data_IF_759059438494
#
_entry.id   IF_759059438494
#
_cell.length_a   1.000
_cell.length_b   1.000
_cell.length_c   1.000
_cell.angle_alpha   90.00
_cell.angle_beta   90.00
_cell.angle_gamma   90.00
#
_symmetry.space_group_name_H-M   'P 1'
#
loop_
_entity.id
_entity.type
_entity.pdbx_description
1 polymer ?
#
# COMPACT_ATOMS: atom_id res chain seq x y z
N UNK A 1 -2.41 24.15 21.25
CA UNK A 1 -1.95 23.32 20.10
C UNK A 1 -1.90 22.27 20.34
N UNK A 2 -1.16 21.58 21.25
CA UNK A 2 -0.93 20.02 21.68
C UNK A 2 -2.38 19.48 22.32
N UNK A 3 -3.04 19.68 23.11
CA UNK A 3 -4.55 19.81 23.60
C UNK A 3 -5.58 19.44 22.79
N UNK A 4 -5.22 20.22 22.07
CA UNK A 4 -7.14 20.11 20.48
C UNK A 4 -6.84 18.77 19.83
N UNK A 5 -5.31 18.26 19.86
CA UNK A 5 -4.80 17.05 19.00
C UNK A 5 -5.12 15.76 20.04
N UNK A 6 -5.05 15.88 21.34
CA UNK A 6 -5.44 14.77 22.26
C UNK A 6 -6.86 14.45 22.40
N UNK A 7 -7.66 15.70 22.62
CA UNK A 7 -9.10 15.78 22.64
C UNK A 7 -9.49 15.02 21.57
N UNK A 8 -8.71 15.23 20.32
CA UNK A 8 -9.23 14.58 19.33
C UNK A 8 -9.25 13.30 18.94
N UNK A 9 -7.98 12.79 19.46
CA UNK A 9 -7.96 11.55 19.44
C UNK A 9 -8.40 10.69 20.57
N UNK A 10 -8.78 11.65 21.62
CA UNK A 10 -9.85 10.41 22.69
C UNK A 10 -11.34 10.79 22.37
N UNK A 11 -12.14 11.59 21.53
CA UNK A 11 -13.15 11.53 21.31
C UNK A 11 -13.35 10.57 19.87
N UNK A 12 -12.20 10.36 19.45
CA UNK A 12 -12.60 9.22 18.47
C UNK A 12 -12.13 7.82 19.24
N UNK A 13 -11.71 7.86 19.73
CA UNK A 13 -11.09 6.71 20.90
C UNK A 13 -12.57 6.40 21.08
N UNK A 14 -13.29 7.22 21.65
CA UNK A 14 -14.76 6.81 22.69
C UNK A 14 -15.81 6.00 21.70
N UNK A 15 -15.43 6.99 20.09
CA UNK A 15 -16.54 6.55 19.51
C UNK A 15 -16.39 5.00 18.32
N UNK A 16 -14.98 4.54 18.64
CA UNK A 16 -14.81 2.87 18.08
C UNK A 16 -15.41 1.91 18.60
N UNK A 17 -15.34 1.18 18.12
CA UNK A 17 -15.77 -0.55 19.19
C UNK A 17 -14.59 -1.72 18.88
N UNK A 18 -14.80 -2.56 19.59
CA UNK A 18 -14.16 -3.57 19.61
C UNK A 18 -13.71 -4.23 18.03
N UNK A 19 -14.42 -4.56 17.21
CA UNK A 19 -14.43 -4.38 16.24
C UNK A 19 -13.73 -3.58 15.34
N UNK A 20 -13.50 -2.71 15.13
CA UNK A 20 -13.26 -1.31 14.39
C UNK A 20 -11.91 -1.28 14.66
N UNK A 21 -11.44 -1.79 15.83
CA UNK A 21 -10.32 -1.48 16.45
C UNK A 21 -9.85 -2.35 15.83
N UNK A 22 -10.34 -3.99 16.08
CA UNK A 22 -9.32 -4.82 14.95
C UNK A 22 -9.09 -4.79 13.66
N UNK A 23 -9.78 -4.09 12.83
CA UNK A 23 -9.93 -3.39 11.88
C UNK A 23 -8.67 -2.60 11.66
N UNK A 24 -9.13 -1.90 12.05
CA UNK A 24 -7.43 -0.66 12.48
C UNK A 24 -6.33 -1.46 12.47
N UNK A 25 -6.35 -1.97 13.54
CA UNK A 25 -5.17 -3.06 13.81
C UNK A 25 -4.24 -3.90 12.26
N UNK A 26 -5.48 -4.25 12.36
CA UNK A 26 -5.11 -4.92 10.89
C UNK A 26 -4.56 -4.59 9.69
N UNK A 27 -5.16 -3.01 9.46
CA UNK A 27 -4.69 -2.24 8.09
C UNK A 27 -3.11 -1.54 9.11
N UNK A 28 -3.44 -2.10 9.82
CA UNK A 28 -1.71 -0.86 10.27
C UNK A 28 -0.85 -1.78 10.62
N UNK A 29 -0.48 -3.18 10.19
CA UNK A 29 0.40 -4.66 10.26
C UNK A 29 1.65 -3.91 9.49
N UNK A 30 1.48 -3.15 8.68
CA UNK A 30 2.81 -3.01 7.96
C UNK A 30 3.43 -1.88 8.53
N UNK A 31 2.98 -0.88 9.48
CA UNK A 31 3.56 -0.24 10.19
C UNK A 31 4.12 -0.36 11.78
N UNK A 32 3.04 -1.30 11.92
CA UNK A 32 3.26 -1.52 13.03
C UNK A 32 3.10 -2.66 13.99
N UNK A 33 4.56 -3.47 14.57
CA UNK A 33 4.71 -4.80 14.74
C UNK A 33 3.96 -5.21 15.25
N UNK A 34 2.83 -6.76 14.73
CA UNK A 34 2.46 -7.39 15.27
C UNK A 34 2.05 -7.39 16.55
N UNK A 35 2.89 -7.64 16.96
CA UNK A 35 3.18 -8.40 18.87
C UNK A 35 2.36 -7.19 19.21
N UNK A 36 2.91 -6.09 18.94
CA UNK A 36 2.72 -4.47 19.52
C UNK A 36 0.82 -4.44 19.52
N UNK A 37 0.09 -4.52 18.22
CA UNK A 37 -0.90 -4.39 17.94
C UNK A 37 -1.57 -5.44 18.92
N UNK A 38 -1.24 -6.59 18.89
CA UNK A 38 -1.98 -7.96 19.81
C UNK A 38 -2.10 -7.13 21.01
N UNK A 39 -0.81 -6.46 21.55
CA UNK A 39 -1.01 -6.34 23.33
C UNK A 39 -2.09 -5.11 23.31
N UNK A 40 -1.94 -4.52 22.17
CA UNK A 40 -3.27 -3.02 22.49
C UNK A 40 -4.72 -3.77 22.72
N UNK A 41 -5.42 -3.05 23.78
CA UNK A 41 -6.53 -3.74 23.96
C UNK A 41 -7.38 -2.21 23.72
N UNK A 42 -6.87 -1.14 24.00
CA UNK A 42 -7.60 0.14 23.78
C UNK A 42 -7.56 1.09 22.88
N UNK A 43 -8.54 1.46 21.80
CA UNK A 43 -8.08 2.25 20.72
C UNK A 43 -7.20 3.41 21.35
N UNK A 44 -7.05 4.32 22.62
CA UNK A 44 -6.38 5.19 22.75
C UNK A 44 -5.01 4.61 22.81
N UNK A 45 -4.90 3.51 23.24
CA UNK A 45 -2.96 2.89 23.21
C UNK A 45 -2.97 2.49 21.96
N UNK A 46 -3.86 2.54 20.55
CA UNK A 46 -3.86 2.30 19.26
C UNK A 46 -3.20 3.59 19.10
N UNK A 47 -3.74 4.78 19.26
CA UNK A 47 -3.18 5.79 18.63
C UNK A 47 -2.01 6.26 19.43
N UNK A 48 -1.34 6.16 20.48
CA UNK A 48 -0.20 6.23 21.14
C UNK A 48 0.93 5.74 20.45
N UNK A 49 0.36 4.31 20.00
CA UNK A 49 1.61 3.15 19.30
C UNK A 49 2.01 3.80 17.76
N UNK A 50 0.87 4.54 17.03
CA UNK A 50 0.93 5.18 16.00
C UNK A 50 1.95 6.34 16.07
N UNK A 51 1.38 7.18 16.93
CA UNK A 51 2.82 8.79 17.31
C UNK A 51 3.62 8.09 17.84
N UNK A 52 3.86 6.92 18.05
CA UNK A 52 5.49 6.60 18.89
C UNK A 52 5.81 6.10 17.32
N UNK A 53 4.90 5.32 16.13
CA UNK A 53 5.85 5.61 15.25
C UNK A 53 5.94 6.72 14.54
N UNK A 54 5.51 7.65 14.49
CA UNK A 54 5.22 8.90 13.94
C UNK A 54 4.23 8.78 12.34
N UNK A 55 3.44 8.30 12.99
CA UNK A 55 2.21 7.94 11.84
C UNK A 55 1.55 9.32 11.78
N UNK A 56 1.13 9.41 12.95
CA UNK A 56 0.22 10.49 13.04
C UNK A 56 1.00 11.89 14.10
N UNK A 57 0.19 12.77 13.65
CA UNK A 57 0.67 13.92 14.80
C UNK A 57 -0.04 15.23 14.11
N UNK A 58 0.68 15.87 15.28
CA UNK A 58 -0.93 17.41 15.19
C UNK A 58 -0.97 18.01 14.01
N UNK A 59 0.13 18.11 13.00
CA UNK A 59 0.13 18.17 11.34
C UNK A 59 -0.09 17.58 10.18
N UNK A 60 0.00 15.91 10.47
CA UNK A 60 0.11 14.92 9.74
C UNK A 60 -1.43 14.03 10.67
N UNK A 61 -2.23 13.87 9.94
CA UNK A 61 -3.17 13.44 9.52
C UNK A 61 -3.72 12.09 9.14
N UNK A 62 -3.20 12.21 7.96
CA UNK A 62 -3.36 11.34 6.44
C UNK A 62 -3.93 10.16 6.69
N UNK A 63 -2.97 9.57 7.57
CA UNK A 63 -2.74 8.35 7.77
C UNK A 63 -4.01 8.15 8.63
N UNK A 64 -4.59 8.66 9.55
CA UNK A 64 -5.40 8.29 10.24
C UNK A 64 -6.92 8.58 9.37
N UNK A 65 -7.11 9.69 8.67
CA UNK A 65 -8.13 9.65 7.57
C UNK A 65 -8.36 8.69 6.89
N UNK A 66 -6.90 7.90 6.24
CA UNK A 66 -7.20 6.27 5.51
C UNK A 66 -7.64 5.88 5.61
N UNK A 67 -7.22 5.51 7.75
CA UNK A 67 -8.02 4.39 8.67
C UNK A 67 -9.57 4.31 8.46
N UNK A 68 -9.57 5.54 8.91
CA UNK A 68 -11.02 5.56 8.98
C UNK A 68 -11.97 5.69 8.16
N UNK A 69 -11.31 5.93 6.82
CA UNK A 69 -12.20 5.50 5.75
C UNK A 69 -12.28 4.27 5.01
N UNK A 70 -11.48 3.52 5.54
CA UNK A 70 -10.49 2.19 5.14
C UNK A 70 -12.03 1.38 6.13
N UNK A 71 -12.39 1.79 7.30
CA UNK A 71 -13.26 0.96 8.45
C UNK A 71 -14.82 1.59 7.92
N UNK A 72 -15.06 2.24 7.05
CA UNK A 72 -16.13 3.34 6.64
C UNK A 72 -16.63 3.80 7.57
N UNK A 73 -16.15 4.57 8.52
CA UNK A 73 -16.14 5.34 9.56
C UNK A 73 -16.09 7.13 9.27
N UNK A 74 -16.94 6.97 7.96
CA UNK A 74 -17.35 8.68 7.41
C UNK A 74 -17.97 9.59 8.32
N UNK A 75 -18.72 9.33 9.26
CA UNK A 75 -19.27 10.06 10.44
C UNK A 75 -18.02 10.57 11.63
N UNK A 76 -17.19 9.99 11.33
CA UNK A 76 -15.94 10.03 11.74
C UNK A 76 -14.81 11.31 11.55
N UNK A 77 -14.85 11.06 9.45
CA UNK A 77 -14.03 11.82 9.08
C UNK A 77 -14.09 12.93 9.00
N UNK A 78 -15.76 13.41 8.68
CA UNK A 78 -16.65 14.48 8.53
C UNK A 78 -16.82 15.77 9.95
N UNK A 79 -16.80 14.57 11.18
CA UNK A 79 -17.30 15.24 12.54
C UNK A 79 -16.02 16.16 12.92
N UNK A 80 -14.79 15.21 13.39
CA UNK A 80 -14.12 15.49 13.60
C UNK A 80 -12.26 15.41 12.95
N UNK A 81 -12.45 15.30 11.70
CA UNK A 81 -11.51 15.31 10.70
C UNK A 81 -11.84 16.53 10.04
N UNK A 82 -12.89 16.91 8.96
CA UNK A 82 -13.49 17.84 8.78
C UNK A 82 -13.26 17.49 6.79
N UNK A 83 -13.17 15.90 6.79
CA UNK A 83 -12.65 15.42 5.74
C UNK A 83 -14.23 14.46 4.88
N UNK A 84 -14.42 14.70 3.71
CA UNK A 84 -15.16 14.23 3.18
C UNK A 84 -15.10 12.78 2.61
N UNK A 85 -16.18 11.95 1.99
CA UNK A 85 -16.04 10.82 1.65
C UNK A 85 -14.92 11.13 -0.11
N UNK A 86 -15.75 12.12 -0.39
CA UNK A 86 -15.12 12.53 -2.25
C UNK A 86 -13.41 12.99 -1.93
N UNK A 87 -13.52 13.64 -1.19
CA UNK A 87 -11.75 13.86 -0.87
C UNK A 87 -11.04 12.74 -0.04
N UNK A 88 -11.43 11.65 0.66
CA UNK A 88 -10.34 10.94 0.72
C UNK A 88 -10.35 10.15 -0.77
N UNK A 89 -11.65 9.82 -1.49
CA UNK A 89 -11.65 8.73 -2.87
C UNK A 89 -10.51 9.61 -3.58
N UNK A 90 -10.34 11.29 -4.10
CA UNK A 90 -10.00 11.45 -4.64
C UNK A 90 -8.08 11.49 -4.50
N UNK A 91 -8.04 11.55 -2.79
CA UNK A 91 -6.48 11.73 -2.41
C UNK A 91 -5.71 10.83 -2.31
N UNK A 92 -6.25 9.22 -2.14
CA UNK A 92 -6.27 7.88 -2.22
C UNK A 92 -6.00 7.30 -3.94
N UNK A 93 -6.41 8.12 -4.44
CA UNK A 93 -6.23 7.73 -5.89
C UNK A 93 -5.35 8.25 -6.68
N UNK A 94 -4.23 8.93 -5.61
CA UNK A 94 -3.13 9.72 -6.46
C UNK A 94 -1.60 8.64 -5.68
N UNK A 95 -1.18 8.11 -6.62
CA UNK A 95 -0.23 6.91 -6.17
C UNK A 95 0.81 7.52 -4.95
N UNK A 96 1.42 6.99 -4.42
CA UNK A 96 1.73 6.88 -3.14
C UNK A 96 1.44 8.29 -2.11
N UNK A 97 0.27 8.24 -1.93
CA UNK A 97 -0.72 9.28 -1.40
C UNK A 97 -0.86 8.28 -0.39
N UNK A 98 -1.54 6.94 -0.58
CA UNK A 98 -2.30 5.98 0.55
C UNK A 98 -1.29 4.75 0.86
N UNK A 99 -1.56 5.19 1.95
CA UNK A 99 0.13 4.42 3.30
C UNK A 99 -0.53 3.07 3.62
N UNK A 100 -1.78 2.35 3.71
CA UNK A 100 -2.18 1.00 3.34
C UNK A 100 -2.12 0.42 2.20
N UNK A 101 -1.09 -1.06 2.48
CA UNK A 101 -0.85 -1.30 0.89
C UNK A 101 -2.48 -2.07 0.58
N UNK A 102 -2.08 -1.58 -1.63
CA UNK A 102 -3.62 -2.96 -1.59
C UNK A 102 -3.94 -3.99 -1.57
N UNK A 103 -2.50 -4.65 -0.41
CA UNK A 103 -2.84 -5.75 -0.01
C UNK A 103 -3.64 -5.93 0.99
N UNK A 104 -3.40 -5.34 1.94
CA UNK A 104 -3.90 -5.33 3.29
C UNK A 104 -5.29 -4.63 3.28
N UNK A 105 -5.59 -3.64 2.06
CA UNK A 105 -7.05 -3.58 1.47
C UNK A 105 -7.68 -4.51 0.78
N UNK A 106 -7.09 -5.32 0.19
CA UNK A 106 -7.68 -6.24 -0.42
C UNK A 106 -8.14 -7.45 0.51
N UNK A 107 -7.13 -7.81 1.30
CA UNK A 107 -7.59 -8.49 2.74
C UNK A 107 -8.87 -8.30 3.50
N UNK A 108 -8.83 -7.11 3.84
CA UNK A 108 -9.95 -6.47 4.49
C UNK A 108 -11.02 -6.68 3.42
N UNK A 109 -10.99 -6.18 2.98
CA UNK A 109 -12.31 -6.26 1.89
C UNK A 109 -12.99 -7.73 1.71
N UNK A 110 -12.16 -8.43 1.90
CA UNK A 110 -12.50 -9.93 1.64
C UNK A 110 -13.18 -10.41 2.67
N UNK A 111 -12.66 -9.51 4.18
CA UNK A 111 -12.97 -10.17 5.49
C UNK A 111 -14.38 -9.87 5.88
N UNK A 112 -14.68 -8.60 5.24
CA UNK A 112 -15.88 -7.97 5.30
C UNK A 112 -16.90 -8.27 4.37
N UNK A 113 -16.89 -8.88 3.32
CA UNK A 113 -17.65 -9.38 1.98
C UNK A 113 -18.28 -10.80 2.79
N UNK A 114 -17.22 -11.56 3.45
CA UNK A 114 -17.34 -13.30 4.19
C UNK A 114 -18.49 -13.23 5.45
N UNK A 115 -19.43 -14.26 4.89
CA UNK A 115 -20.50 -14.38 6.25
C UNK A 115 -19.70 -15.47 6.87
N UNK A 116 -20.59 -15.10 8.46
CA UNK A 116 -20.06 -16.35 9.83
C UNK A 116 -19.84 -17.38 8.92
N UNK A 117 -21.05 -17.70 7.98
CA UNK A 117 -20.90 -19.42 7.44
C UNK A 117 -19.70 -19.61 6.50
N UNK A 118 -19.46 -18.58 5.75
CA UNK A 118 -18.23 -18.62 4.80
C UNK A 118 -16.46 -18.88 5.75
N UNK A 119 -16.78 -17.73 6.69
CA UNK A 119 -15.91 -18.29 7.82
C UNK A 119 -15.26 -19.60 8.11
N UNK A 120 -16.32 -19.92 8.75
CA UNK A 120 -16.64 -21.54 9.23
C UNK A 120 -16.40 -21.99 7.95
N UNK A 121 -16.80 -22.04 6.98
CA UNK A 121 -16.02 -23.11 6.20
C UNK A 121 -14.42 -22.61 5.67
N UNK A 122 -14.26 -21.36 5.69
CA UNK A 122 -12.92 -21.56 5.71
C UNK A 122 -12.23 -21.96 7.12
N UNK A 123 -12.62 -21.85 8.01
CA UNK A 123 -11.76 -22.57 9.26
C UNK A 123 -11.62 -24.42 9.17
N UNK A 124 -12.81 -24.39 8.48
CA UNK A 124 -12.86 -25.83 8.60
C UNK A 124 -11.62 -26.58 7.33
N UNK A 125 -11.21 -25.77 6.33
CA UNK A 125 -10.55 -26.18 5.33
C UNK A 125 -8.84 -25.95 5.44
N UNK A 126 -8.90 -24.88 6.58
CA UNK A 126 -7.84 -24.28 7.02
C UNK A 126 -6.93 -25.31 8.54
N UNK A 127 -8.14 -26.18 8.85
CA UNK A 127 -7.50 -27.20 9.80
C UNK A 127 -6.12 -27.80 9.52
N UNK A 128 -6.45 -28.64 8.26
CA UNK A 128 -5.25 -29.42 7.81
C UNK A 128 -3.46 -28.31 7.77
N UNK A 129 -3.96 -27.56 7.70
CA UNK A 129 -2.27 -26.66 7.33
C UNK A 129 -2.44 -26.01 8.41
N UNK A 130 -3.40 -25.34 9.66
CA UNK A 130 -3.27 -24.75 10.78
C UNK A 130 -3.69 -25.03 11.83
N UNK A 131 -3.11 -25.28 13.33
CA UNK A 131 -3.45 -25.66 14.18
C UNK A 131 -4.90 -25.47 14.58
N UNK A 132 -5.88 -26.61 15.19
CA UNK A 132 -7.28 -26.04 15.39
C UNK A 132 -6.89 -24.91 16.63
N UNK A 133 -6.53 -25.05 17.62
CA UNK A 133 -5.37 -24.01 18.83
C UNK A 133 -5.44 -22.23 18.12
N UNK A 134 -5.16 -22.32 17.04
CA UNK A 134 -4.65 -21.00 16.57
C UNK A 134 -5.85 -20.29 16.09
N UNK A 135 -6.97 -21.47 15.40
CA UNK A 135 -8.66 -21.27 14.79
C UNK A 135 -9.59 -21.10 15.76
N UNK A 136 -9.63 -20.17 16.76
CA UNK A 136 -10.81 -20.64 17.60
C UNK A 136 -12.18 -20.26 17.29
N UNK A 137 -13.02 -21.32 17.49
CA UNK A 137 -14.44 -21.02 17.37
C UNK A 137 -14.73 -19.60 16.89
N UNK A 138 -14.75 -18.81 17.81
CA UNK A 138 -15.08 -17.35 18.08
C UNK A 138 -13.86 -16.13 17.13
N UNK A 139 -13.02 -17.12 16.56
CA UNK A 139 -11.60 -16.01 15.76
C UNK A 139 -12.74 -15.29 14.50
N UNK A 140 -12.50 -13.89 13.99
CA UNK A 140 -13.06 -12.94 13.38
C UNK A 140 -12.22 -13.66 11.83
N UNK A 141 -12.82 -13.21 10.84
CA UNK A 141 -11.93 -13.49 9.70
C UNK A 141 -10.68 -12.50 9.53
N UNK A 142 -10.31 -12.10 9.97
CA UNK A 142 -9.01 -10.83 10.45
C UNK A 142 -8.36 -11.94 11.12
N UNK A 143 -8.59 -12.24 12.16
CA UNK A 143 -8.03 -13.26 12.98
C UNK A 143 -7.53 -14.61 11.99
N UNK A 144 -8.46 -15.23 11.37
CA UNK A 144 -7.89 -16.09 10.62
C UNK A 144 -6.82 -15.99 9.57
N UNK A 145 -7.34 -14.86 8.72
CA UNK A 145 -6.09 -14.01 7.43
C UNK A 145 -4.96 -13.80 8.12
N UNK A 146 -4.74 -13.33 9.48
CA UNK A 146 -3.67 -12.97 10.06
C UNK A 146 -3.11 -14.49 10.50
N UNK A 147 -3.55 -15.48 11.05
CA UNK A 147 -2.84 -16.59 11.01
C UNK A 147 -2.70 -17.30 10.07
N UNK A 148 -2.79 -17.08 8.65
CA UNK A 148 -2.79 -17.36 7.32
C UNK A 148 -1.26 -17.16 6.88
N UNK A 149 -1.02 -15.82 7.35
CA UNK A 149 -0.15 -15.15 6.83
C UNK A 149 0.96 -15.50 8.02
N UNK A 150 0.72 -15.97 9.36
CA UNK A 150 2.11 -16.07 9.80
C UNK A 150 2.16 -17.47 10.27
N UNK A 151 1.45 -18.38 9.29
CA UNK A 151 2.11 -19.70 8.82
C UNK A 151 2.41 -19.87 7.29
N UNK A 152 2.48 -18.71 6.99
CA UNK A 152 3.00 -18.84 5.62
C UNK A 152 2.10 -19.03 4.10
N UNK A 153 0.97 -19.09 4.71
CA UNK A 153 -0.39 -19.83 3.75
C UNK A 153 -0.38 -18.42 2.66
N UNK A 154 -0.09 -17.58 3.26
CA UNK A 154 -0.76 -16.51 2.48
C UNK A 154 0.27 -15.69 2.55
N UNK A 155 0.74 -14.60 1.53
CA UNK A 155 1.28 -13.55 1.09
C UNK A 155 1.11 -12.17 0.02
N UNK A 156 1.82 -10.94 -0.34
CA UNK A 156 1.15 -10.24 -0.92
C UNK A 156 1.71 -10.54 -2.65
N UNK A 157 2.82 -11.71 -2.64
CA UNK A 157 3.23 -12.41 -3.44
C UNK A 157 2.26 -13.41 -4.06
N UNK A 158 1.50 -14.23 -3.44
CA UNK A 158 0.74 -15.25 -3.55
C UNK A 158 -0.20 -15.69 -2.54
N UNK A 159 -1.73 -15.38 -3.04
CA UNK A 159 -2.78 -15.61 -2.56
C UNK A 159 -3.36 -16.68 -3.21
N UNK A 160 -2.61 -17.88 -3.53
CA UNK A 160 -2.79 -19.32 -4.69
C UNK A 160 -3.69 -19.76 -3.94
N UNK A 161 -3.57 -19.98 -2.38
CA UNK A 161 -4.18 -20.70 -1.61
C UNK A 161 -5.11 -20.67 -0.95
N UNK A 162 -5.30 -19.15 -0.77
CA UNK A 162 -6.74 -18.30 -0.35
C UNK A 162 -7.61 -18.43 -1.35
N UNK A 163 -7.35 -18.15 -2.50
CA UNK A 163 -7.81 -18.03 -3.79
C UNK A 163 -8.40 -19.89 -3.68
N UNK A 164 -7.75 -21.01 -4.09
CA UNK A 164 -8.52 -21.55 -3.82
C UNK A 164 -9.12 -22.85 -2.88
N UNK A 165 -9.31 -22.02 -1.70
CA UNK A 165 -10.51 -21.78 -0.84
C UNK A 165 -11.73 -21.21 -0.96
N UNK A 166 -11.57 -20.05 -1.53
CA UNK A 166 -12.76 -19.45 -1.59
C UNK A 166 -13.24 -19.84 -2.97
N UNK A 167 -12.82 -20.20 -3.77
CA UNK A 167 -13.64 -21.07 -5.15
C UNK A 167 -14.73 -21.69 -5.00
N UNK A 168 -14.59 -22.44 -3.54
CA UNK A 168 -15.20 -23.33 -3.59
C UNK A 168 -16.99 -22.89 -3.53
N UNK A 169 -16.75 -21.89 -2.60
CA UNK A 169 -18.32 -21.26 -2.37
C UNK A 169 -18.43 -19.76 -2.47
N UNK A 170 -17.70 -18.92 -3.10
CA UNK A 170 -17.25 -17.78 -2.84
C UNK A 170 -16.78 -17.57 -4.03
N UNK A 171 -17.27 -17.47 -5.61
CA UNK A 171 -17.11 -17.25 -6.83
C UNK A 171 -16.55 -15.57 -7.06
N UNK A 172 -17.28 -14.52 -6.23
CA UNK A 172 -17.11 -13.16 -5.97
C UNK A 172 -15.74 -12.76 -5.08
N UNK A 173 -15.51 -13.15 -4.18
CA UNK A 173 -14.14 -13.24 -3.52
C UNK A 173 -12.99 -14.05 -4.55
N UNK A 174 -12.75 -15.03 -5.23
CA UNK A 174 -12.12 -14.67 -5.75
C UNK A 174 -11.88 -14.29 -6.82
N UNK A 175 -12.78 -13.51 -8.10
CA UNK A 175 -12.90 -12.74 -8.80
C UNK A 175 -11.81 -11.16 -8.01
N UNK A 176 -11.87 -11.40 -6.91
CA UNK A 176 -11.50 -9.98 -6.16
C UNK A 176 -10.29 -10.15 -6.21
N UNK A 177 -9.92 -11.23 -5.82
CA UNK A 177 -8.25 -12.01 -6.08
C UNK A 177 -7.43 -11.72 -7.33
N UNK A 178 -8.34 -12.46 -8.31
CA UNK A 178 -7.76 -12.19 -9.49
C UNK A 178 -7.67 -10.91 -10.29
N UNK A 179 -8.39 -10.26 -9.64
CA UNK A 179 -8.44 -8.04 -10.31
C UNK A 179 -7.37 -7.53 -9.72
N UNK A 180 -6.70 -7.80 -8.23
CA UNK A 180 -5.90 -7.87 -7.16
C UNK A 180 -4.44 -7.75 -7.95
N UNK A 181 -4.27 -9.18 -7.92
CA UNK A 181 -3.24 -9.88 -9.27
C UNK A 181 -2.75 -9.60 -10.68
N UNK A 182 -4.28 -9.16 -11.50
CA UNK A 182 -4.19 -8.35 -12.53
C UNK A 182 -3.42 -6.85 -12.56
N UNK A 183 -3.82 -6.04 -11.40
CA UNK A 183 -3.42 -4.86 -10.96
C UNK A 183 -2.17 -5.01 -11.05
N UNK A 184 -1.74 -5.94 -9.99
CA UNK A 184 -0.20 -6.17 -9.73
C UNK A 184 0.69 -6.17 -10.79
N UNK A 185 0.56 -7.26 -12.00
CA UNK A 185 1.24 -7.18 -12.95
C UNK A 185 1.50 -6.53 -14.00
N UNK A 186 -0.14 -5.39 -13.87
CA UNK A 186 0.22 -4.57 -15.26
C UNK A 186 1.21 -3.16 -14.29
N UNK A 187 1.12 -2.80 -13.07
CA UNK A 187 2.17 -1.91 -12.32
C UNK A 187 3.38 -2.50 -12.84
N UNK A 188 3.84 -3.89 -12.26
CA UNK A 188 5.26 -4.22 -12.66
C UNK A 188 5.04 -4.32 -14.23
N UNK A 189 4.47 -4.37 -14.71
CA UNK A 189 4.66 -4.41 -16.33
C UNK A 189 5.07 -2.71 -16.65
N UNK A 190 4.48 -2.02 -16.10
CA UNK A 190 4.51 -0.28 -16.32
C UNK A 190 6.01 0.43 -15.92
N UNK A 191 6.33 -0.42 -15.02
CA UNK A 191 8.15 -0.43 -14.49
C UNK A 191 8.96 -0.85 -14.86
N UNK A 192 8.77 -1.97 -15.47
CA UNK A 192 9.64 -2.26 -16.80
C UNK A 192 9.90 -1.78 -17.64
N UNK A 193 8.96 -0.60 -18.17
CA UNK A 193 9.65 0.04 -19.95
C UNK A 193 9.91 1.19 -19.64
N UNK A 194 10.60 1.88 -18.35
CA UNK A 194 11.18 3.21 -18.64
C UNK A 194 12.73 2.43 -19.38
N UNK A 195 12.80 1.91 -20.12
CA UNK A 195 14.24 1.88 -20.93
C UNK A 195 14.18 2.57 -21.96
N UNK A 196 14.39 3.43 -23.04
CA UNK A 196 14.62 4.02 -24.13
C UNK A 196 15.16 3.15 -25.16
N UNK A 197 13.91 2.26 -25.80
CA UNK A 197 14.12 1.58 -26.89
C UNK A 197 14.63 2.52 -28.09
N UNK A 198 15.55 2.60 -28.85
CA UNK A 198 15.97 3.44 -29.79
C UNK A 198 14.92 2.97 -30.78
N UNK A 199 13.67 3.57 -31.44
CA UNK A 199 13.16 3.63 -32.31
C UNK A 199 13.78 3.56 -33.71
N UNK A 200 14.60 2.62 -34.44
CA UNK A 200 14.63 2.66 -35.73
C UNK A 200 13.66 2.96 -37.19
N UNK A 201 13.47 4.52 -37.30
CA UNK A 201 12.73 4.55 -38.32
C UNK A 201 13.48 4.89 -39.16
N UNK A 202 13.48 4.44 -40.46
CA UNK A 202 13.84 4.36 -41.84
C UNK A 202 12.87 4.71 -42.76
N UNK A 203 12.64 6.10 -43.65
CA UNK A 203 11.54 7.04 -44.39
C UNK A 203 11.35 6.29 -45.50
N UNK A 204 9.26 6.21 -45.23
CA UNK A 204 9.17 5.92 -46.98
C UNK A 204 8.05 7.27 -46.38
N UNK A 205 7.58 8.23 -47.38
CA UNK A 205 6.61 8.90 -47.89
C UNK A 205 5.84 10.07 -47.34
N UNK A 206 6.58 11.10 -47.68
CA UNK A 206 5.75 12.70 -48.02
C UNK A 206 4.11 12.83 -47.55
N UNK A 207 4.46 14.00 -46.66
CA UNK A 207 2.45 14.51 -46.61
C UNK A 207 3.18 15.80 -45.10
N UNK A 208 2.31 16.93 -45.34
CA UNK A 208 2.95 18.12 -45.71
C UNK A 208 2.40 19.15 -44.05
N UNK A 209 2.90 19.82 -43.68
CA UNK A 209 2.42 21.12 -42.56
C UNK A 209 2.77 20.72 -41.48
N UNK A 210 3.09 22.15 -40.88
CA UNK A 210 2.96 22.68 -39.57
C UNK A 210 4.32 22.93 -38.40
N UNK A 211 4.83 24.61 -39.09
CA UNK A 211 6.48 24.65 -38.56
C UNK A 211 5.82 25.69 -37.12
N UNK A 212 6.39 24.75 -35.89
CA UNK A 212 6.97 26.29 -34.92
C UNK A 212 8.81 25.98 -34.56
N UNK A 213 9.23 27.29 -34.67
CA UNK A 213 10.72 27.27 -34.98
C UNK A 213 11.52 26.75 -33.33
N UNK A 214 12.02 25.41 -33.74
CA UNK A 214 13.11 24.93 -32.74
C UNK A 214 14.58 25.35 -33.11
N UNK A 215 15.19 26.30 -32.63
CA UNK A 215 16.80 26.27 -32.61
C UNK A 215 17.83 25.22 -32.89
N UNK A 216 18.34 25.20 -33.86
CA UNK A 216 18.89 24.27 -34.64
C UNK A 216 20.37 23.59 -33.62
N UNK A 217 20.14 22.91 -32.51
CA UNK A 217 21.65 22.54 -31.85
C UNK A 217 21.53 21.70 -32.64
N UNK A 218 22.94 21.81 -33.35
CA UNK A 218 23.59 20.66 -34.08
C UNK A 218 23.74 19.20 -33.55
N UNK A 219 22.98 17.97 -33.67
CA UNK A 219 23.16 17.23 -32.64
C UNK A 219 24.54 16.57 -33.12
N UNK A 220 25.56 16.58 -32.07
CA UNK A 220 27.14 15.65 -32.51
C UNK A 220 26.67 14.51 -32.23
N UNK A 221 27.00 13.66 -34.10
CA UNK A 221 26.58 11.99 -34.01
C UNK A 221 28.30 11.94 -34.06
N UNK A 222 27.74 10.79 -32.74
CA UNK A 222 28.90 10.04 -32.02
C UNK A 222 29.12 8.88 -33.11
N UNK A 223 29.97 8.78 -33.74
CA UNK A 223 29.93 7.81 -35.15
C UNK A 223 32.04 7.51 -34.84
N UNK A 224 32.16 7.72 -34.01
CA UNK A 224 33.79 7.35 -33.79
C UNK A 224 33.72 6.37 -32.76
N UNK A 225 34.87 5.14 -32.75
CA UNK A 225 35.23 4.26 -31.88
C UNK A 225 35.29 4.71 -30.68
N UNK A 226 34.62 4.45 -29.44
CA UNK A 226 34.71 4.46 -28.43
C UNK A 226 36.38 4.28 -27.77
N UNK A 227 37.37 5.13 -27.24
CA UNK A 227 38.60 4.73 -26.62
C UNK A 227 38.38 4.91 -25.10
N UNK A 228 37.15 4.58 -24.47
CA UNK A 228 37.46 4.43 -22.82
C UNK A 228 36.61 4.01 -23.01
N UNK A 229 36.67 3.73 -20.97
CA UNK A 229 35.23 2.73 -20.55
C UNK A 229 34.76 3.90 -19.37
N UNK A 230 33.01 3.73 -20.12
CA UNK A 230 32.21 4.49 -19.46
C UNK A 230 31.52 4.03 -18.22
N UNK A 231 32.09 4.54 -17.11
CA UNK A 231 31.94 4.01 -15.50
C UNK A 231 30.13 4.51 -15.29
N UNK A 232 29.05 4.05 -15.43
CA UNK A 232 28.11 4.58 -14.96
C UNK A 232 27.75 4.21 -13.50
N UNK A 233 27.73 5.20 -12.81
CA UNK A 233 27.47 5.36 -11.32
C UNK A 233 26.47 5.27 -11.06
N UNK A 234 25.46 4.41 -10.50
CA UNK A 234 24.16 4.56 -10.60
C UNK A 234 23.35 4.99 -9.14
N UNK A 235 23.27 6.28 -8.49
CA UNK A 235 23.21 6.86 -7.18
C UNK A 235 21.70 6.47 -7.09
N UNK A 236 21.50 5.51 -7.08
CA UNK A 236 19.72 5.42 -6.47
C UNK A 236 20.09 5.65 -5.04
N UNK A 237 20.50 5.04 -4.29
CA UNK A 237 20.82 4.99 -2.72
C UNK A 237 22.11 5.79 -2.46
N UNK A 238 22.07 6.41 -1.89
CA UNK A 238 23.18 7.32 -0.80
C UNK A 238 22.55 6.62 0.50
N UNK A 239 24.23 5.83 0.77
CA UNK A 239 23.60 5.71 2.49
C UNK A 239 23.78 6.88 3.57
N UNK A 240 23.86 8.23 3.00
CA UNK A 240 24.30 9.41 3.89
C UNK A 240 23.63 10.78 3.26
N UNK A 241 22.19 10.52 3.46
CA UNK A 241 21.51 12.04 3.26
C UNK A 241 22.17 13.64 3.52
N UNK A 242 22.79 13.48 4.56
CA UNK A 242 23.05 14.53 5.64
C UNK A 242 24.78 14.63 5.74
N UNK A 243 25.63 14.16 4.17
CA UNK A 243 26.95 14.55 4.46
C UNK A 243 26.90 15.39 3.16
N UNK A 244 27.29 17.05 3.11
CA UNK A 244 26.98 18.07 1.96
C UNK A 244 28.48 17.29 1.07
N UNK A 245 28.96 16.63 0.14
CA UNK A 245 30.07 16.11 -0.65
C UNK A 245 30.33 17.57 -0.99
N UNK A 246 31.68 17.72 -0.93
CA UNK A 246 32.53 18.75 -1.21
C UNK A 246 32.76 18.43 -2.81
N UNK A 247 32.68 19.08 -3.76
CA UNK A 247 32.73 18.59 -4.61
C UNK A 247 34.63 18.76 -5.09
N UNK A 248 35.33 18.03 -5.78
CA UNK A 248 37.05 18.14 -6.19
C UNK A 248 36.45 19.10 -6.88
N UNK A 249 37.04 20.56 -6.37
CA UNK A 249 37.69 21.67 -7.46
C UNK A 249 38.81 21.16 -8.42
N UNK A 250 39.00 20.12 -9.21
CA UNK A 250 40.32 20.54 -10.35
C UNK A 250 39.57 20.38 -11.79
N UNK A 251 38.88 21.66 -12.47
CA UNK A 251 39.53 21.62 -14.27
C UNK A 251 41.11 21.91 -14.10
N UNK A 252 41.76 20.87 -15.10
CA UNK A 252 42.85 21.18 -15.29
C UNK A 252 43.37 20.88 -17.28
#
# INVERSE_FOLDING_TARGET
MSTDFHKLLFDISEALVSDELAALKFLSLEHIPMRKLEAIQEPKAFFEALQEKGMIEAGNLCFLKELLYQISRIDLLEAQLGSSREEMERELQIPGRAQVSAYRQLLYGIAEDLTPEDVKSVKFLLHKKIPKNKLRDNASMLKVLLEMERNGIIKEDDLAMLKDIVKGFRADIKKKIDTYEEKKKENDSKEKLHHPVPVSVHPAGQGAEGETPHLLVESYKMKNNPHGYCVILNNYIFKNPNEAREGTVKDG
#
